data_IF_261592700241
#
_entry.id   IF_261592700241
#
_cell.length_a   1.000
_cell.length_b   1.000
_cell.length_c   1.000
_cell.angle_alpha   90.00
_cell.angle_beta   90.00
_cell.angle_gamma   90.00
#
_symmetry.space_group_name_H-M   'P 1'
#
loop_
_entity.id
_entity.type
_entity.pdbx_description
1 polymer ?
#
# COMPACT_ATOMS: atom_id res chain seq x y z
N UNK A 1 27.33 18.57 -30.77
CA UNK A 1 26.71 17.46 -31.33
C UNK A 1 26.52 16.85 -29.55
N UNK A 2 25.13 17.11 -28.85
CA UNK A 2 25.07 16.53 -27.86
C UNK A 2 24.76 15.03 -28.60
N UNK A 3 25.75 13.64 -27.96
CA UNK A 3 24.91 12.41 -27.96
C UNK A 3 24.11 12.11 -27.58
N UNK A 4 23.36 11.51 -28.31
CA UNK A 4 21.76 10.77 -28.00
C UNK A 4 21.95 9.87 -26.28
N UNK A 5 21.92 10.47 -25.34
CA UNK A 5 21.65 9.61 -23.86
C UNK A 5 20.71 8.76 -24.09
N UNK A 6 21.66 7.49 -23.87
CA UNK A 6 21.11 5.92 -24.56
C UNK A 6 20.46 5.65 -23.69
N UNK A 7 18.78 5.59 -23.42
CA UNK A 7 18.13 5.06 -22.46
C UNK A 7 18.28 3.83 -22.11
N UNK A 8 18.30 3.15 -20.86
CA UNK A 8 18.17 2.26 -20.92
C UNK A 8 17.10 1.16 -20.29
N UNK A 9 16.14 0.42 -20.94
CA UNK A 9 14.89 -0.01 -20.35
C UNK A 9 15.19 -1.07 -19.52
N UNK A 10 14.78 -1.44 -18.15
CA UNK A 10 15.13 -2.67 -17.18
C UNK A 10 13.56 -3.35 -16.78
N UNK A 11 13.81 -4.09 -16.83
CA UNK A 11 12.26 -5.30 -16.46
C UNK A 11 12.51 -5.29 -15.28
N UNK A 12 11.20 -4.65 -14.65
CA UNK A 12 11.12 -4.30 -12.78
C UNK A 12 9.89 -5.48 -12.49
N UNK A 13 8.84 -6.09 -13.43
CA UNK A 13 7.76 -6.85 -12.90
C UNK A 13 7.47 -7.78 -14.42
N UNK A 14 7.25 -9.04 -14.61
CA UNK A 14 6.35 -9.78 -15.06
C UNK A 14 5.04 -10.19 -14.29
N UNK A 15 4.26 -10.52 -14.80
CA UNK A 15 3.21 -11.48 -14.08
C UNK A 15 2.02 -10.91 -15.16
N UNK A 16 0.59 -10.88 -14.39
CA UNK A 16 -0.81 -11.44 -14.23
C UNK A 16 -1.42 -10.18 -13.73
N UNK A 17 -2.50 -9.69 -14.05
CA UNK A 17 -3.52 -9.23 -13.46
C UNK A 17 -4.64 -9.95 -13.10
N UNK A 18 -5.31 -10.10 -12.20
CA UNK A 18 -6.43 -10.55 -11.15
C UNK A 18 -7.40 -9.59 -11.17
N UNK A 19 -8.64 -9.70 -11.79
CA UNK A 19 -10.24 -9.68 -12.28
C UNK A 19 -10.88 -9.59 -10.68
N UNK A 20 -11.59 -9.02 -10.23
CA UNK A 20 -12.34 -9.04 -8.91
C UNK A 20 -12.93 -10.26 -8.61
N UNK A 21 -14.13 -10.27 -10.30
CA UNK A 21 -15.28 -11.40 -9.61
C UNK A 21 -14.86 -12.75 -10.74
N UNK A 22 -13.83 -12.53 -11.22
CA UNK A 22 -13.36 -13.76 -12.33
C UNK A 22 -12.32 -14.29 -11.74
N UNK A 23 -11.93 -15.57 -11.56
CA UNK A 23 -10.63 -16.47 -11.59
C UNK A 23 -10.03 -16.48 -12.40
N UNK A 24 -10.10 -15.80 -13.28
CA UNK A 24 -9.20 -15.05 -14.43
C UNK A 24 -8.25 -14.40 -14.40
N UNK A 25 -6.95 -14.67 -14.55
CA UNK A 25 -6.41 -13.80 -14.78
C UNK A 25 -5.88 -13.49 -16.43
N UNK A 26 -5.16 -11.98 -15.94
CA UNK A 26 -5.09 -11.41 -17.09
C UNK A 26 -2.92 -11.69 -17.20
N UNK A 27 -2.90 -13.01 -18.38
CA UNK A 27 -1.35 -12.81 -18.46
C UNK A 27 -0.42 -11.50 -19.53
N UNK A 28 1.02 -12.12 -19.56
CA UNK A 28 1.25 -11.58 -20.44
C UNK A 28 1.73 -9.98 -19.98
N UNK A 29 1.39 -9.41 -18.50
CA UNK A 29 1.83 -8.17 -18.03
C UNK A 29 3.63 -7.78 -17.56
N UNK A 30 3.98 -7.07 -18.26
CA UNK A 30 5.47 -6.26 -17.83
C UNK A 30 5.51 -5.18 -17.44
N UNK A 31 6.19 -4.78 -16.74
CA UNK A 31 6.45 -3.22 -16.39
C UNK A 31 8.27 -2.87 -16.56
N UNK A 32 8.14 -2.03 -17.39
CA UNK A 32 9.58 -1.44 -17.49
C UNK A 32 10.13 -0.42 -17.22
N UNK A 33 11.13 -0.16 -16.49
CA UNK A 33 11.75 1.24 -16.18
C UNK A 33 12.70 1.71 -16.67
N UNK A 34 12.07 2.71 -17.50
CA UNK A 34 12.79 3.71 -18.28
C UNK A 34 13.98 4.44 -17.69
N UNK A 35 15.17 3.56 -17.17
CA UNK A 35 16.47 4.67 -16.99
C UNK A 35 17.44 5.16 -17.77
N UNK A 36 17.80 6.49 -17.48
CA UNK A 36 18.68 7.52 -17.81
C UNK A 36 19.86 7.15 -16.88
N UNK A 37 21.12 7.94 -17.92
CA UNK A 37 22.22 8.29 -16.77
C UNK A 37 22.09 8.57 -15.47
N UNK A 38 21.18 9.67 -15.45
CA UNK A 38 20.69 10.22 -13.99
C UNK A 38 19.87 9.62 -13.01
N UNK A 39 19.48 9.18 -13.50
CA UNK A 39 18.20 8.03 -12.69
C UNK A 39 18.68 6.43 -12.47
N UNK A 40 18.21 6.07 -10.88
CA UNK A 40 18.97 5.03 -10.62
C UNK A 40 17.27 4.46 -10.37
N UNK A 41 16.84 3.12 -10.06
CA UNK A 41 16.03 2.35 -9.75
C UNK A 41 15.15 2.35 -8.46
N UNK A 42 16.61 2.96 -7.35
CA UNK A 42 16.13 3.54 -6.18
C UNK A 42 15.22 4.70 -5.58
N UNK A 43 15.22 5.47 -6.76
CA UNK A 43 14.49 6.68 -6.72
C UNK A 43 13.10 6.79 -6.78
N UNK A 44 12.67 5.17 -7.27
CA UNK A 44 11.36 5.58 -7.58
C UNK A 44 10.62 3.88 -7.20
N UNK A 45 10.06 4.66 -5.88
CA UNK A 45 9.47 3.65 -5.13
C UNK A 45 8.16 2.57 -5.54
N UNK A 46 7.85 2.95 -6.56
CA UNK A 46 6.97 2.13 -7.74
C UNK A 46 8.02 0.94 -7.90
N UNK A 47 8.87 1.21 -8.94
CA UNK A 47 9.66 0.60 -9.50
C UNK A 47 10.16 -0.62 -8.30
N UNK A 48 10.84 -0.28 -6.95
CA UNK A 48 11.49 -0.71 -6.37
C UNK A 48 9.77 -1.90 -5.61
N UNK A 49 8.78 -0.98 -5.89
CA UNK A 49 7.48 -2.53 -5.26
C UNK A 49 7.01 -3.23 -6.31
N UNK A 50 7.53 -2.86 -7.67
CA UNK A 50 7.00 -4.13 -8.88
C UNK A 50 8.24 -5.34 -8.91
N UNK A 51 9.13 -4.27 -8.70
CA UNK A 51 10.59 -5.64 -8.48
C UNK A 51 10.47 -6.52 -7.32
N UNK A 52 9.88 -6.31 -6.05
CA UNK A 52 9.19 -7.09 -4.84
C UNK A 52 8.17 -8.04 -4.87
N UNK A 53 7.19 -7.64 -6.05
CA UNK A 53 6.38 -7.97 -6.86
C UNK A 53 6.33 -9.67 -7.58
N UNK A 54 7.41 -9.77 -8.18
CA UNK A 54 7.99 -10.74 -9.45
C UNK A 54 7.14 -12.02 -8.95
N UNK A 55 6.33 -12.37 -10.13
CA UNK A 55 5.58 -13.57 -9.82
C UNK A 55 4.44 -13.63 -9.03
N UNK A 56 3.81 -12.44 -8.23
CA UNK A 56 2.57 -12.49 -7.58
C UNK A 56 1.54 -11.34 -8.63
N UNK A 57 0.29 -12.07 -8.74
CA UNK A 57 -0.76 -11.66 -9.25
C UNK A 57 -0.71 -10.35 -9.02
N UNK A 58 -1.00 -8.91 -9.62
CA UNK A 58 -1.88 -7.65 -9.14
C UNK A 58 -2.82 -7.65 -9.23
N UNK A 59 -3.52 -7.21 -8.44
CA UNK A 59 -5.28 -7.15 -8.49
C UNK A 59 -5.61 -5.97 -9.18
N UNK A 60 -6.80 -5.80 -10.19
CA UNK A 60 -7.38 -4.85 -10.52
C UNK A 60 -8.30 -4.02 -9.36
N UNK A 61 -8.82 -3.16 -8.74
CA UNK A 61 -9.58 -2.80 -8.04
C UNK A 61 -10.71 -1.83 -9.26
N UNK A 62 -10.52 -0.79 -9.85
CA UNK A 62 -11.28 0.13 -10.57
C UNK A 62 -10.90 0.55 -11.86
N UNK A 63 -11.79 1.26 -12.88
CA UNK A 63 -11.40 2.12 -13.59
C UNK A 63 -12.41 3.55 -13.56
N UNK A 64 -11.18 4.19 -13.39
CA UNK A 64 -10.88 5.63 -12.53
C UNK A 64 -10.81 6.67 -13.27
N UNK A 65 -11.16 7.91 -12.70
CA UNK A 65 -10.96 9.08 -14.13
C UNK A 65 -9.84 9.38 -13.25
N UNK A 66 -8.82 10.14 -14.04
CA UNK A 66 -7.58 11.09 -13.67
C UNK A 66 -7.65 12.12 -12.95
N UNK A 67 -8.49 12.77 -13.26
CA UNK A 67 -9.29 14.22 -12.52
C UNK A 67 -9.54 13.92 -11.21
N UNK A 68 -9.80 12.80 -11.05
CA UNK A 68 -10.24 12.52 -9.30
C UNK A 68 -9.08 12.01 -8.53
N UNK A 69 -7.87 11.60 -9.00
CA UNK A 69 -7.07 10.88 -8.04
C UNK A 69 -5.31 11.57 -8.56
N UNK A 70 -4.89 12.03 -7.42
CA UNK A 70 -4.00 12.57 -7.33
C UNK A 70 -2.66 11.28 -7.60
N UNK A 71 -2.12 11.38 -9.00
CA UNK A 71 -0.59 10.88 -8.89
C UNK A 71 0.54 10.91 -9.48
N UNK A 72 1.74 10.41 -9.42
CA UNK A 72 3.12 10.87 -9.85
C UNK A 72 3.34 10.44 -10.59
N UNK A 73 2.99 11.46 -12.17
CA UNK A 73 3.20 11.37 -13.27
C UNK A 73 4.68 11.66 -13.66
N UNK A 74 5.37 12.29 -12.88
CA UNK A 74 6.60 12.83 -12.76
C UNK A 74 7.70 12.04 -12.72
N UNK A 75 7.22 10.77 -12.10
CA UNK A 75 8.18 9.96 -11.40
C UNK A 75 9.30 9.60 -12.18
N UNK A 76 10.67 9.82 -11.97
CA UNK A 76 11.67 9.51 -12.70
C UNK A 76 12.41 8.02 -11.96
N UNK A 77 12.96 6.84 -12.73
CA UNK A 77 12.11 6.65 -14.03
C UNK A 77 10.57 6.51 -14.15
N UNK A 78 10.37 7.02 -15.69
CA UNK A 78 9.14 5.96 -16.03
C UNK A 78 8.83 4.99 -15.61
N UNK A 79 7.41 4.48 -15.53
CA UNK A 79 7.40 3.09 -15.63
C UNK A 79 6.52 2.25 -16.95
N UNK A 80 7.09 2.35 -17.91
CA UNK A 80 6.23 1.87 -19.12
C UNK A 80 5.37 0.47 -18.63
N UNK A 81 4.48 0.03 -19.02
CA UNK A 81 3.35 -1.20 -19.10
C UNK A 81 3.46 -1.68 -20.63
N UNK A 82 3.80 -3.01 -20.90
CA UNK A 82 4.17 -3.35 -22.39
C UNK A 82 3.02 -4.60 -21.61
N UNK A 83 2.46 -5.16 -22.91
CA UNK A 83 1.86 -6.17 -23.15
C UNK A 83 2.02 -7.35 -24.34
N UNK A 84 2.40 -8.64 -23.46
CA UNK A 84 2.95 -9.57 -24.96
C UNK A 84 2.06 -9.77 -26.20
N UNK A 85 2.69 -9.25 -27.08
CA UNK A 85 1.27 -9.39 -28.38
C UNK A 85 0.67 -11.16 -28.68
N UNK A 86 1.26 -11.93 -28.22
CA UNK A 86 0.44 -13.49 -28.10
C UNK A 86 -0.78 -13.78 -26.73
N UNK A 87 -1.01 -12.18 -25.83
CA UNK A 87 -1.80 -12.19 -24.67
C UNK A 87 -2.91 -11.77 -25.18
N UNK A 88 -3.82 -12.15 -26.08
CA UNK A 88 -4.72 -11.43 -26.72
C UNK A 88 -5.89 -11.08 -25.98
N UNK A 89 -6.03 -11.93 -24.66
CA UNK A 89 -7.25 -11.42 -23.51
C UNK A 89 -6.88 -10.24 -22.88
N UNK A 90 -5.87 -10.03 -22.51
CA UNK A 90 -4.81 -8.70 -22.12
C UNK A 90 -4.52 -7.78 -23.07
N UNK A 91 -4.95 -7.78 -24.37
CA UNK A 91 -4.79 -6.93 -25.17
C UNK A 91 -5.85 -6.42 -25.26
N UNK A 92 -6.94 -7.27 -25.87
CA UNK A 92 -8.24 -6.81 -26.29
C UNK A 92 -8.53 -6.08 -24.99
N UNK A 93 -8.51 -6.52 -23.58
CA UNK A 93 -8.71 -6.02 -21.93
C UNK A 93 -8.58 -4.24 -22.41
N UNK A 94 -7.73 -3.82 -22.55
CA UNK A 94 -6.37 -2.71 -22.62
C UNK A 94 -7.17 -1.80 -23.92
N UNK A 95 -6.99 -2.36 -24.79
CA UNK A 95 -7.53 -1.50 -25.75
C UNK A 95 -9.52 -1.61 -25.92
N UNK A 96 -9.94 -1.74 -25.10
CA UNK A 96 -11.49 -2.15 -24.88
C UNK A 96 -11.31 -0.85 -24.21
N UNK A 97 -10.39 -0.96 -23.23
CA UNK A 97 -10.65 0.38 -21.91
C UNK A 97 -10.00 1.34 -22.61
N UNK A 98 -8.90 1.63 -23.09
CA UNK A 98 -8.33 2.86 -24.04
C UNK A 98 -8.44 3.42 -25.03
N UNK A 99 -8.62 1.98 -26.13
CA UNK A 99 -9.22 2.59 -27.34
C UNK A 99 -10.46 2.70 -28.17
N UNK A 100 -11.33 2.66 -27.13
CA UNK A 100 -12.79 2.65 -27.85
C UNK A 100 -13.35 4.16 -27.48
N UNK A 101 -12.85 4.93 -26.74
CA UNK A 101 -13.58 6.22 -26.91
C UNK A 101 -11.97 7.27 -26.70
N UNK A 102 -11.62 7.67 -27.88
CA UNK A 102 -10.18 8.03 -28.29
C UNK A 102 -10.65 9.37 -27.20
N UNK A 103 -11.12 10.26 -27.08
CA UNK A 103 -11.95 11.50 -26.76
C UNK A 103 -11.46 11.23 -25.06
N UNK A 104 -11.51 9.98 -24.45
CA UNK A 104 -11.69 9.64 -23.24
C UNK A 104 -10.26 9.63 -22.64
N UNK A 105 -9.60 8.75 -23.69
CA UNK A 105 -8.20 7.67 -23.15
C UNK A 105 -7.33 8.55 -21.93
N UNK A 106 -7.37 9.43 -22.28
CA UNK A 106 -6.25 10.86 -21.53
C UNK A 106 -7.06 10.87 -20.13
N UNK A 107 -8.21 11.00 -19.98
CA UNK A 107 -8.85 10.96 -18.75
C UNK A 107 -9.29 9.21 -17.96
N UNK A 108 -9.25 8.84 -18.39
CA UNK A 108 -9.62 7.30 -17.58
C UNK A 108 -7.78 6.55 -17.16
N UNK A 109 -7.88 5.98 -15.87
CA UNK A 109 -6.87 5.22 -15.54
C UNK A 109 -7.30 3.61 -14.48
N UNK A 110 -6.84 2.53 -15.09
CA UNK A 110 -6.85 1.23 -14.72
C UNK A 110 -5.95 1.65 -13.21
N UNK A 111 -7.16 1.54 -12.17
CA UNK A 111 -6.18 1.45 -10.22
C UNK A 111 -6.05 0.12 -10.34
N UNK A 112 -5.18 -0.29 -9.76
CA UNK A 112 -4.01 -1.56 -9.69
C UNK A 112 -3.85 -1.62 -8.17
N UNK A 113 -4.29 -3.13 -7.13
CA UNK A 113 -3.85 -2.92 -5.93
C UNK A 113 -2.39 -3.73 -6.00
N UNK A 114 -1.33 -3.01 -5.80
CA UNK A 114 0.00 -4.15 -5.33
C UNK A 114 -0.10 -4.71 -3.96
N UNK A 115 0.00 -6.32 -4.55
CA UNK A 115 -0.13 -6.76 -3.24
C UNK A 115 -1.48 -7.20 -2.53
N UNK A 116 -1.57 -7.91 -1.33
CA UNK A 116 -2.97 -8.07 -0.88
C UNK A 116 -3.62 -7.16 -0.38
N UNK A 117 -2.77 -5.99 0.03
CA UNK A 117 -3.64 -5.20 0.98
C UNK A 117 -4.16 -3.91 -0.13
N UNK A 118 -5.14 -3.09 0.37
CA UNK A 118 -4.99 -2.02 -0.87
C UNK A 118 -4.72 -0.91 -0.52
N UNK A 119 -3.66 -0.86 0.09
CA UNK A 119 -3.04 0.62 0.90
C UNK A 119 -1.71 0.38 -0.12
N UNK A 120 -1.14 -0.15 -1.16
CA UNK A 120 -0.49 0.45 -2.26
C UNK A 120 -1.43 0.69 -3.52
N UNK A 121 -1.41 1.16 -4.14
CA UNK A 121 -2.38 1.34 -5.50
C UNK A 121 -1.42 1.98 -6.40
N UNK A 122 -1.61 1.60 -7.86
CA UNK A 122 -1.37 2.43 -8.90
C UNK A 122 -2.26 2.60 -10.33
N UNK A 123 -2.17 3.32 -10.68
CA UNK A 123 -2.60 3.68 -11.57
C UNK A 123 -2.05 3.74 -13.05
N UNK A 124 -2.39 2.48 -13.81
CA UNK A 124 -1.96 2.68 -15.05
C UNK A 124 -2.96 3.28 -16.36
N UNK A 125 -2.58 4.72 -17.05
CA UNK A 125 -2.62 5.51 -17.94
C UNK A 125 -2.19 5.51 -19.29
N UNK A 126 -3.12 5.97 -20.25
CA UNK A 126 -2.54 6.13 -21.77
C UNK A 126 -1.68 6.95 -21.65
N UNK A 127 -1.27 7.28 -22.43
CA UNK A 127 -0.17 8.43 -23.13
C UNK A 127 0.26 8.25 -24.33
N UNK A 128 0.19 9.65 -25.05
CA UNK A 128 0.01 9.41 -26.35
C UNK A 128 1.42 9.36 -26.96
N UNK A 129 1.95 8.66 -28.05
CA UNK A 129 3.09 8.70 -28.59
C UNK A 129 2.47 8.68 -30.22
N UNK A 130 2.71 9.87 -30.37
CA UNK A 130 2.75 10.10 -32.21
C UNK A 130 1.22 10.45 -32.39
N UNK A 131 1.37 10.23 -33.72
CA UNK A 131 -0.08 10.40 -34.36
C UNK A 131 -0.89 9.81 -33.51
N UNK A 132 -1.08 8.24 -33.76
CA UNK A 132 -1.98 7.16 -33.55
C UNK A 132 -1.53 6.65 -32.59
N UNK A 133 -0.40 6.07 -31.81
CA UNK A 133 0.30 5.28 -31.10
C UNK A 133 -0.07 5.61 -29.69
N UNK A 134 -0.66 4.58 -28.86
CA UNK A 134 -0.87 4.90 -27.06
C UNK A 134 0.27 4.08 -26.45
N UNK A 135 0.90 4.71 -25.70
CA UNK A 135 1.51 4.05 -25.08
C UNK A 135 1.37 3.86 -23.32
N UNK A 136 1.35 2.56 -22.87
CA UNK A 136 0.41 2.44 -21.29
C UNK A 136 1.71 2.80 -20.42
N UNK A 137 1.43 3.42 -19.43
CA UNK A 137 2.19 4.24 -18.33
C UNK A 137 1.80 3.54 -17.41
N UNK A 138 2.77 3.52 -15.95
CA UNK A 138 2.50 3.28 -14.63
C UNK A 138 3.13 4.60 -13.78
N UNK A 139 2.05 5.08 -12.30
CA UNK A 139 2.06 6.19 -11.71
C UNK A 139 1.55 5.71 -10.53
N UNK A 140 2.59 6.15 -9.24
CA UNK A 140 1.85 5.54 -8.20
C UNK A 140 1.01 7.07 -7.90
N UNK A 141 -0.37 6.46 -6.61
CA UNK A 141 -1.52 7.26 -6.10
C UNK A 141 -1.31 7.50 -4.68
N UNK A 142 -0.79 8.85 -5.09
CA UNK A 142 -0.54 9.64 -3.94
C UNK A 142 -1.58 10.28 -3.13
N UNK A 143 -1.35 10.21 -1.87
CA UNK A 143 -2.54 11.10 -0.92
C UNK A 143 -2.52 12.55 -1.90
N UNK A 144 -3.82 13.25 -1.59
CA UNK A 144 -3.98 14.66 -2.17
C UNK A 144 -2.75 15.94 -0.99
N UNK A 145 -1.97 16.70 -2.16
CA UNK A 145 -1.21 17.34 -1.23
C UNK A 145 -2.31 18.06 -0.35
N UNK A 146 -1.17 17.83 1.35
CA UNK A 146 -2.14 18.65 2.49
C UNK A 146 -1.56 20.09 2.28
N UNK A 147 -2.19 20.85 2.07
CA UNK A 147 -2.76 22.14 2.17
C UNK A 147 -1.57 22.86 2.96
N UNK A 148 -0.21 23.23 3.13
CA UNK A 148 0.03 23.73 4.39
C UNK A 148 -0.63 25.13 5.14
N UNK A 149 -1.36 25.39 6.06
CA UNK A 149 -1.78 26.59 6.47
C UNK A 149 -1.02 27.14 6.20
N UNK A 150 -1.07 28.69 4.97
CA UNK A 150 -0.65 29.51 3.98
C UNK A 150 -0.14 30.58 5.59
N UNK A 151 0.72 30.76 5.92
CA UNK A 151 1.72 32.00 6.81
C UNK A 151 0.00 33.10 7.56
N UNK A 152 0.15 33.35 6.10
CA UNK A 152 -1.20 34.54 6.08
C UNK A 152 -2.73 34.29 6.73
N UNK A 153 -2.97 32.83 6.77
CA UNK A 153 -4.03 32.72 6.66
C UNK A 153 -4.47 32.56 8.22
N UNK A 154 -5.72 33.26 8.84
CA UNK A 154 -5.79 33.47 10.17
C UNK A 154 -6.25 32.54 10.76
N UNK A 155 -5.04 32.13 11.92
CA UNK A 155 -5.12 30.86 12.42
C UNK A 155 -6.88 30.81 12.87
N UNK A 156 -7.93 29.40 13.01
CA UNK A 156 -9.04 29.69 13.39
C UNK A 156 -9.12 29.83 14.70
N UNK A 157 -9.17 31.11 14.95
CA UNK A 157 -9.25 31.47 16.53
C UNK A 157 -10.29 30.52 17.30
N UNK A 158 -9.81 29.53 17.79
CA UNK A 158 -10.20 29.08 18.66
C UNK A 158 -11.28 29.50 20.01
N UNK A 159 -12.44 29.73 19.29
CA UNK A 159 -13.48 30.51 19.83
C UNK A 159 -13.03 30.27 21.85
N UNK A 160 -12.96 31.93 22.90
CA UNK A 160 -12.23 31.37 23.96
C UNK A 160 -13.52 30.41 24.57
N UNK A 161 -12.85 29.29 25.51
CA UNK A 161 -13.28 28.47 26.84
C UNK A 161 -12.95 29.48 27.81
N UNK A 162 -14.71 29.89 27.63
CA UNK A 162 -15.29 30.36 28.72
C UNK A 162 -15.00 30.26 29.82
N UNK A 163 -14.04 30.51 30.65
CA UNK A 163 -13.50 30.00 32.01
C UNK A 163 -14.77 30.25 32.77
N UNK A 164 -15.53 29.57 33.33
CA UNK A 164 -16.31 29.08 34.27
C UNK A 164 -15.57 29.96 35.85
N UNK A 165 -15.34 30.67 35.77
CA UNK A 165 -14.65 31.45 37.16
C UNK A 165 -15.92 31.75 37.92
N UNK A 166 -16.27 31.12 38.85
CA UNK A 166 -17.11 31.74 40.36
C UNK A 166 -16.51 32.54 40.85
N UNK A 167 -17.71 33.24 41.31
CA UNK A 167 -17.37 34.43 42.68
C UNK A 167 -18.46 35.34 42.85
N UNK A 168 -20.02 35.39 43.70
CA UNK A 168 -19.98 36.36 44.53
C UNK A 168 -20.43 37.68 43.66
N UNK A 169 -21.62 38.88 43.93
CA UNK A 169 -22.81 38.15 44.61
C UNK A 169 -23.51 39.57 44.55
N UNK A 170 -24.81 39.51 45.45
CA UNK A 170 -25.64 40.23 44.95
C UNK A 170 -26.89 40.27 43.75
N UNK A 171 -28.12 39.36 44.69
CA UNK A 171 -29.48 39.52 44.55
C UNK A 171 -30.22 38.68 45.15
N UNK A 172 -31.51 39.56 46.34
CA UNK A 172 -32.08 38.96 46.95
C UNK A 172 -32.70 37.65 46.80
N UNK A 173 -33.78 36.92 47.89
CA UNK A 173 -34.11 35.75 48.20
C UNK A 173 -35.57 35.64 47.44
N UNK A 174 -35.73 34.48 46.41
CA UNK A 174 -36.92 33.98 45.95
C UNK A 174 -37.63 32.96 47.18
N UNK A 175 -38.86 32.97 47.26
CA UNK A 175 -39.26 31.76 48.22
C UNK A 175 -39.04 30.33 47.70
N UNK A 176 -38.65 29.38 48.20
CA UNK A 176 -38.29 27.68 48.41
C UNK A 176 -39.73 26.84 47.65
N UNK A 177 -39.59 26.34 46.32
CA UNK A 177 -40.04 25.92 46.08
C UNK A 177 -39.47 24.15 46.19
N UNK A 178 -40.19 23.48 46.79
CA UNK A 178 -39.57 21.84 47.16
C UNK A 178 -40.05 20.91 46.54
N UNK A 179 -38.95 20.25 45.55
CA UNK A 179 -39.57 18.95 44.77
C UNK A 179 -39.27 17.96 45.09
N UNK A 180 -39.74 16.74 45.69
CA UNK A 180 -38.94 15.75 45.83
C UNK A 180 -37.82 14.91 44.92
N UNK A 181 -37.00 14.66 45.10
CA UNK A 181 -36.09 14.22 44.12
C UNK A 181 -36.61 12.57 43.47
N UNK A 182 -36.53 12.79 41.99
CA UNK A 182 -36.14 11.63 41.54
C UNK A 182 -34.90 11.18 40.44
N UNK A 183 -34.09 10.20 40.54
CA UNK A 183 -32.95 9.73 40.07
C UNK A 183 -32.86 9.44 38.44
N UNK A 184 -32.82 10.53 37.77
CA UNK A 184 -32.64 10.68 36.21
C UNK A 184 -30.96 10.76 35.76
N UNK A 185 -30.84 8.95 35.36
CA UNK A 185 -29.77 8.64 35.13
C UNK A 185 -29.24 9.66 33.50
N UNK A 186 -28.88 10.77 33.54
CA UNK A 186 -28.32 11.18 32.03
C UNK A 186 -26.85 10.78 31.56
N UNK A 187 -27.59 9.70 30.56
CA UNK A 187 -26.48 9.48 29.26
C UNK A 187 -25.45 10.90 28.76
N UNK A 188 -24.12 11.07 29.29
CA UNK A 188 -23.17 11.57 28.76
C UNK A 188 -22.81 10.74 27.96
N UNK A 189 -22.58 11.22 26.29
CA UNK A 189 -22.43 11.32 24.63
C UNK A 189 -21.07 11.33 24.84
N UNK A 190 -19.46 11.09 25.35
CA UNK A 190 -18.33 10.79 24.55
C UNK A 190 -18.25 11.07 23.80
N UNK A 191 -17.61 11.14 22.75
CA UNK A 191 -16.88 10.57 21.88
C UNK A 191 -15.83 10.03 21.88
N UNK A 192 -15.92 8.42 21.60
CA UNK A 192 -15.02 7.04 21.98
C UNK A 192 -13.75 7.21 21.67
N UNK A 193 -13.11 7.47 22.99
CA UNK A 193 -11.37 7.03 22.85
C UNK A 193 -11.02 5.66 23.64
N UNK A 194 -11.95 4.76 23.42
CA UNK A 194 -12.08 3.05 24.02
C UNK A 194 -11.32 2.73 22.67
N UNK A 195 -11.57 2.85 21.64
CA UNK A 195 -11.07 1.61 20.39
C UNK A 195 -9.23 1.92 20.02
N UNK A 196 -8.51 2.45 20.59
CA UNK A 196 -6.80 2.50 20.29
C UNK A 196 -6.89 1.78 21.16
N UNK A 197 -7.00 1.44 22.46
CA UNK A 197 -6.41 0.60 23.66
C UNK A 197 -6.25 -0.55 23.20
N UNK A 198 -7.41 -1.37 22.57
CA UNK A 198 -7.56 -2.86 22.09
C UNK A 198 -6.70 -3.09 21.23
N UNK A 199 -6.19 -2.69 19.94
CA UNK A 199 -5.24 -3.33 18.77
C UNK A 199 -3.98 -3.00 19.50
N UNK A 200 -3.14 -2.53 20.33
CA UNK A 200 -1.77 -2.86 20.99
C UNK A 200 -1.93 -3.91 21.74
N UNK A 201 -3.35 -4.51 22.23
CA UNK A 201 -2.53 -5.72 22.75
C UNK A 201 -3.08 -6.74 21.75
N UNK A 202 -3.29 -6.82 21.21
CA UNK A 202 -3.47 -7.76 19.68
C UNK A 202 -2.19 -7.82 18.84
N UNK A 203 -1.98 -6.64 18.66
CA UNK A 203 -0.48 -6.64 17.96
C UNK A 203 0.21 -7.08 18.44
N UNK A 204 0.88 -6.66 19.75
CA UNK A 204 1.82 -7.60 20.26
C UNK A 204 1.74 -9.30 20.72
N UNK A 205 0.60 -10.01 20.64
CA UNK A 205 0.59 -10.83 20.75
C UNK A 205 0.57 -11.50 19.49
N UNK A 206 -0.26 -10.94 18.36
CA UNK A 206 0.23 -11.60 17.19
C UNK A 206 1.64 -11.47 16.61
N UNK A 207 2.29 -10.60 16.78
CA UNK A 207 3.65 -10.55 16.62
C UNK A 207 4.87 -11.57 17.29
N UNK A 208 4.05 -11.87 18.69
CA UNK A 208 4.67 -12.95 19.39
C UNK A 208 4.60 -14.47 18.58
N UNK A 209 3.29 -14.65 17.70
CA UNK A 209 2.93 -15.65 17.59
C UNK A 209 3.83 -16.11 16.07
N UNK A 210 3.59 -14.52 15.60
CA UNK A 210 4.34 -14.80 13.82
C UNK A 210 6.20 -15.14 14.50
N UNK A 211 6.66 -14.07 15.47
CA UNK A 211 8.02 -14.68 15.70
C UNK A 211 8.30 -16.33 16.20
N UNK A 212 7.20 -16.78 16.94
CA UNK A 212 7.37 -18.18 17.34
C UNK A 212 6.95 -19.08 15.78
N UNK A 213 6.39 -18.96 14.87
CA UNK A 213 6.40 -19.86 13.25
C UNK A 213 7.50 -19.11 12.86
N UNK A 214 7.81 -18.31 13.19
CA UNK A 214 9.55 -17.81 11.84
C UNK A 214 10.48 -18.84 12.45
N UNK A 215 10.23 -18.68 13.66
CA UNK A 215 11.74 -20.03 14.99
C UNK A 215 11.56 -21.82 14.24
N UNK A 216 9.94 -21.93 14.38
CA UNK A 216 9.74 -22.96 14.18
C UNK A 216 9.80 -23.59 12.47
N UNK A 217 9.95 -22.66 11.72
CA UNK A 217 9.89 -22.93 10.44
C UNK A 217 11.21 -22.95 9.76
N UNK A 218 12.29 -22.17 10.81
CA UNK A 218 13.86 -21.56 10.54
C UNK A 218 14.12 -22.96 10.66
N UNK A 219 14.46 -24.03 12.17
CA UNK A 219 14.24 -25.34 12.57
C UNK A 219 14.31 -26.52 11.71
N UNK A 220 13.19 -26.56 10.78
CA UNK A 220 12.82 -27.22 9.90
C UNK A 220 13.84 -27.28 8.86
N UNK A 221 14.65 -26.47 8.32
CA UNK A 221 15.02 -26.26 6.95
C UNK A 221 16.49 -26.10 7.39
N UNK A 222 17.18 -26.38 8.61
CA UNK A 222 18.32 -26.82 8.56
C UNK A 222 19.61 -25.71 9.38
N UNK A 223 19.23 -24.91 9.77
CA UNK A 223 19.76 -23.65 10.31
C UNK A 223 19.81 -23.62 11.34
N UNK A 224 20.75 -23.92 12.67
CA UNK A 224 20.87 -23.89 13.93
C UNK A 224 20.95 -22.80 14.36
N UNK A 225 20.45 -22.48 15.79
CA UNK A 225 20.49 -20.97 16.53
C UNK A 225 21.75 -20.55 16.25
N UNK A 226 22.97 -21.82 16.59
CA UNK A 226 24.09 -21.55 16.45
C UNK A 226 25.10 -20.76 15.91
N UNK A 227 24.21 -20.85 14.55
CA UNK A 227 24.91 -20.31 13.03
C UNK A 227 24.79 -18.90 12.97
N UNK A 228 26.28 -18.07 12.93
CA UNK A 228 26.39 -16.58 12.78
C UNK A 228 25.21 -16.12 11.48
N UNK A 229 24.48 -16.58 10.39
CA UNK A 229 23.92 -15.65 10.07
C UNK A 229 22.30 -16.09 10.65
N UNK A 230 22.01 -17.24 11.18
CA UNK A 230 20.62 -17.52 12.15
C UNK A 230 19.81 -15.75 12.42
N UNK A 231 20.87 -15.00 13.25
CA UNK A 231 19.94 -13.35 13.48
C UNK A 231 19.26 -13.03 12.29
N UNK A 232 20.40 -13.22 11.00
CA UNK A 232 19.72 -12.11 9.83
C UNK A 232 18.69 -12.82 8.97
N UNK A 233 19.06 -14.19 8.87
CA UNK A 233 17.87 -14.30 8.19
C UNK A 233 16.91 -14.51 8.86
N UNK A 234 17.08 -14.94 10.68
CA UNK A 234 15.36 -15.02 11.30
C UNK A 234 14.80 -13.05 10.80
N UNK A 235 15.64 -12.27 11.12
CA UNK A 235 15.48 -10.84 10.98
C UNK A 235 14.59 -10.82 9.75
N UNK A 236 15.40 -11.34 8.55
CA UNK A 236 14.71 -10.83 7.36
C UNK A 236 13.35 -11.35 6.93
N UNK A 237 13.02 -12.99 7.65
CA UNK A 237 12.17 -13.42 7.23
C UNK A 237 10.78 -12.89 8.55
N UNK A 238 11.05 -12.62 9.76
CA UNK A 238 10.02 -11.76 10.55
C UNK A 238 9.92 -10.88 9.80
N UNK A 239 10.42 -9.78 9.49
CA UNK A 239 10.24 -8.20 9.29
C UNK A 239 9.38 -8.71 7.77
N UNK A 240 9.30 -9.75 7.04
CA UNK A 240 9.02 -10.13 5.60
C UNK A 240 7.40 -10.59 6.05
N UNK A 241 7.55 -11.48 6.77
CA UNK A 241 5.76 -12.18 7.29
C UNK A 241 4.74 -10.98 7.78
N UNK A 242 5.60 -10.22 8.85
CA UNK A 242 5.56 -8.80 9.60
C UNK A 242 4.56 -7.76 8.36
N UNK A 243 5.46 -7.69 7.13
CA UNK A 243 5.58 -6.64 6.44
C UNK A 243 3.95 -7.22 5.60
N UNK A 244 4.13 -8.82 5.22
CA UNK A 244 2.86 -9.14 4.39
C UNK A 244 1.49 -8.96 5.13
N UNK A 245 1.44 -9.49 6.52
CA UNK A 245 0.31 -9.45 7.55
C UNK A 245 0.19 -8.45 8.04
N UNK A 246 0.57 -7.10 7.98
CA UNK A 246 0.84 -5.63 8.26
C UNK A 246 -0.84 -5.05 8.65
N UNK A 247 -1.78 -5.38 7.72
CA UNK A 247 -3.38 -5.07 8.31
C UNK A 247 -4.16 -6.16 8.91
N UNK A 248 -3.65 -7.12 8.96
CA UNK A 248 -4.33 -8.30 9.64
C UNK A 248 -3.93 -8.17 11.37
N UNK A 249 -2.62 -7.72 11.47
CA UNK A 249 -1.91 -8.22 12.49
C UNK A 249 -2.68 -7.00 13.49
N UNK A 250 -2.78 -5.99 12.99
CA UNK A 250 -3.46 -5.08 13.91
C UNK A 250 -4.88 -5.05 14.61
N UNK A 251 -5.46 -5.62 13.20
CA UNK A 251 -7.15 -5.76 13.24
C UNK A 251 -7.65 -6.69 13.96
N UNK A 252 -6.82 -8.23 13.60
CA UNK A 252 -7.55 -9.34 13.92
C UNK A 252 -6.21 -10.57 14.58
N UNK A 253 -7.14 -11.49 15.22
CA UNK A 253 -6.06 -12.61 15.59
C UNK A 253 -5.42 -13.43 14.30
N UNK A 254 -4.02 -13.21 14.22
CA UNK A 254 -3.49 -13.85 12.89
C UNK A 254 -3.49 -15.44 12.75
N UNK A 255 -4.30 -15.35 11.38
CA UNK A 255 -3.98 -16.82 11.32
C UNK A 255 -3.17 -17.36 10.97
N UNK A 256 -2.59 -18.68 12.21
CA UNK A 256 -1.16 -19.02 11.98
C UNK A 256 -0.97 -20.16 10.67
N UNK A 257 -1.67 -20.69 10.02
CA UNK A 257 -1.62 -21.34 8.22
C UNK A 257 -1.00 -20.45 7.84
N UNK A 258 -1.35 -19.74 7.41
CA UNK A 258 -0.92 -18.55 6.46
C UNK A 258 0.29 -17.58 6.78
N UNK A 259 0.86 -17.53 8.67
CA UNK A 259 1.84 -17.32 8.53
C UNK A 259 2.67 -17.82 8.66
N UNK A 260 2.51 -19.41 8.63
CA UNK A 260 3.42 -20.49 8.24
C UNK A 260 3.44 -20.59 6.78
N UNK A 261 2.71 -20.62 6.44
CA UNK A 261 3.06 -20.31 4.42
C UNK A 261 4.13 -19.48 4.01
N UNK A 262 4.00 -18.26 4.35
CA UNK A 262 4.66 -16.79 4.18
C UNK A 262 6.07 -17.31 4.62
N UNK A 263 6.12 -17.66 6.31
CA UNK A 263 7.50 -17.74 6.72
C UNK A 263 7.95 -19.08 5.63
N UNK A 264 7.70 -20.33 5.19
CA UNK A 264 8.10 -21.55 4.26
C UNK A 264 8.69 -20.71 2.74
N UNK A 265 7.91 -19.79 2.34
CA UNK A 265 8.68 -18.78 1.12
C UNK A 265 9.49 -18.06 1.49
N UNK A 266 9.63 -17.27 3.01
CA UNK A 266 10.74 -16.32 2.81
C UNK A 266 11.79 -17.84 3.01
N UNK A 267 11.65 -18.53 3.99
CA UNK A 267 12.80 -19.89 4.14
C UNK A 267 13.31 -19.63 3.05
N UNK A 268 12.30 -20.51 1.75
CA UNK A 268 12.94 -20.91 0.53
C UNK A 268 13.86 -19.89 -0.26
N UNK A 269 13.74 -18.65 0.23
CA UNK A 269 14.19 -17.44 -0.38
C UNK A 269 16.06 -17.22 -0.28
N UNK A 270 15.92 -17.54 1.17
CA UNK A 270 17.08 -17.14 1.77
C UNK A 270 17.71 -18.56 2.14
N UNK A 271 17.53 -20.11 2.50
CA UNK A 271 17.95 -20.82 2.78
C UNK A 271 18.45 -21.84 1.83
N UNK A 272 17.78 -22.05 0.22
CA UNK A 272 18.18 -22.69 -0.76
C UNK A 272 19.12 -22.02 -1.62
N UNK A 273 20.09 -21.69 -0.87
CA UNK A 273 21.14 -21.64 -1.52
C UNK A 273 22.10 -22.88 -1.71
N UNK A 274 21.60 -23.74 -0.88
CA UNK A 274 22.37 -24.99 -0.63
C UNK A 274 22.26 -26.40 -1.85
N UNK A 275 21.38 -26.17 -2.87
CA UNK A 275 20.85 -27.33 -3.23
C UNK A 275 21.82 -27.30 -4.67
N UNK A 276 22.82 -26.65 -4.65
CA UNK A 276 23.97 -26.60 -5.58
C UNK A 276 23.90 -25.29 -6.73
N UNK A 277 22.06 -24.90 -7.20
CA UNK A 277 22.00 -23.90 -7.85
C UNK A 277 22.56 -22.59 -7.49
N UNK A 278 23.67 -21.99 -8.19
CA UNK A 278 23.71 -21.22 -7.71
C UNK A 278 22.52 -20.12 -8.32
N UNK A 279 22.15 -19.42 -6.90
CA UNK A 279 21.44 -17.92 -6.96
C UNK A 279 22.19 -16.95 -7.68
N UNK A 280 21.87 -16.08 -8.27
CA UNK A 280 22.89 -15.08 -9.10
C UNK A 280 23.08 -13.76 -7.73
N UNK A 281 24.75 -13.49 -7.59
CA UNK A 281 25.03 -12.25 -6.96
C UNK A 281 25.51 -12.09 -8.15
#
# INVERSE_FOLDING_TARGET
MSSPTRASSRLVYRGSLALPDSHVTLGGIAFSAMLTAQTTLLQNPLALALESLRGIAIRFVAVINLADVYYDAKAAPSIVLDIHPQAVLSTVYFQNIFCLRPEQTHSIGVQVALGDTDATNIVIYASSVGDNSLRLLAARITPPPVALPRPDDPTPRKPPLLLHAKGRDLFPPKPQFKVPAVPAKTLKRKPSQVELEVGSTIERKNKDTVKGIVVRSIQTHLLPKTHPEYKDVFNWIYRGVCFAMRADIKLKPVNEENASRLARVHVGMYVQGADGRKGPI
#
